data_IF_222367771684
#
_entry.id   IF_222367771684
#
_cell.length_a   1.000
_cell.length_b   1.000
_cell.length_c   1.000
_cell.angle_alpha   90.00
_cell.angle_beta   90.00
_cell.angle_gamma   90.00
#
_symmetry.space_group_name_H-M   'P 1'
#
loop_
_entity.id
_entity.type
_entity.pdbx_description
1 polymer ?
#
# COMPACT_ATOMS: atom_id res chain seq x y z
N UNK A 1 16.98 1.92 -3.01
CA UNK A 1 15.79 2.22 -2.34
C UNK A 1 15.47 3.46 -2.01
N UNK A 2 14.61 3.96 -1.69
CA UNK A 2 14.13 5.30 -0.55
C UNK A 2 14.86 4.91 0.32
N UNK A 3 15.08 6.27 1.25
CA UNK A 3 15.88 6.21 1.95
C UNK A 3 15.39 5.99 3.52
N UNK A 4 13.79 5.26 3.55
CA UNK A 4 12.63 5.05 4.27
C UNK A 4 12.91 6.22 5.54
N UNK A 5 13.03 7.09 4.85
CA UNK A 5 12.29 8.60 6.00
C UNK A 5 10.39 8.82 5.66
N UNK A 6 9.67 8.96 6.17
CA UNK A 6 8.65 9.72 6.45
C UNK A 6 8.40 10.56 4.95
N UNK A 7 7.78 9.93 3.99
CA UNK A 7 6.85 10.82 3.13
C UNK A 7 8.33 10.24 1.71
N UNK A 8 9.00 9.16 1.81
CA UNK A 8 9.47 8.78 0.67
C UNK A 8 9.04 7.41 -0.20
N UNK A 9 8.66 6.77 0.38
CA UNK A 9 7.57 6.15 -0.38
C UNK A 9 6.49 5.60 0.37
N UNK A 10 5.18 5.79 -0.17
CA UNK A 10 3.52 5.02 0.85
C UNK A 10 3.45 3.83 1.23
N UNK A 11 4.44 3.00 0.84
CA UNK A 11 4.52 1.47 1.40
C UNK A 11 5.43 1.65 2.94
N UNK A 12 6.35 2.22 2.88
CA UNK A 12 7.31 2.68 4.22
C UNK A 12 6.24 4.07 4.92
N UNK A 13 5.38 4.36 4.26
CA UNK A 13 4.63 5.43 5.28
C UNK A 13 4.23 4.57 5.82
N UNK A 14 3.03 3.53 5.25
CA UNK A 14 2.01 3.21 5.56
C UNK A 14 1.98 2.37 6.51
N UNK A 15 3.44 1.16 6.49
CA UNK A 15 3.79 0.17 6.96
C UNK A 15 4.39 0.47 8.36
N UNK A 16 5.62 1.48 8.00
CA UNK A 16 6.59 1.47 9.20
C UNK A 16 6.50 2.63 9.92
N UNK A 17 6.03 3.84 9.15
CA UNK A 17 5.83 5.05 10.09
C UNK A 17 4.06 5.58 9.91
N UNK A 18 3.27 4.26 10.12
CA UNK A 18 1.57 4.06 10.14
C UNK A 18 1.09 5.40 9.73
N UNK A 19 1.75 6.06 8.73
CA UNK A 19 1.05 7.23 7.93
C UNK A 19 -0.34 6.98 6.94
N UNK A 20 -0.94 7.55 7.20
CA UNK A 20 -2.28 7.77 6.52
C UNK A 20 -2.27 8.64 4.93
N UNK A 21 -2.13 7.75 3.72
CA UNK A 21 -1.79 7.83 2.27
C UNK A 21 -3.07 7.44 1.14
N UNK A 22 -3.31 6.58 1.41
CA UNK A 22 -5.16 6.05 0.42
C UNK A 22 -6.24 6.80 1.11
N UNK A 23 -6.07 6.24 2.70
CA UNK A 23 -7.47 6.65 3.30
C UNK A 23 -7.24 5.22 3.72
N UNK A 24 -7.90 4.94 5.14
CA UNK A 24 -8.19 4.11 6.32
C UNK A 24 -7.91 2.56 5.51
N UNK A 25 -9.32 2.36 4.56
CA UNK A 25 -9.83 0.90 3.91
C UNK A 25 -8.31 0.07 2.93
N UNK A 26 -7.79 1.02 2.23
CA UNK A 26 -6.62 0.83 1.28
C UNK A 26 -5.50 0.68 2.54
N UNK A 27 -5.13 1.51 3.40
CA UNK A 27 -3.77 1.78 4.31
C UNK A 27 -4.03 -0.07 5.17
N UNK A 28 -5.13 -0.13 5.47
CA UNK A 28 -4.76 -1.67 6.63
C UNK A 28 -5.12 -2.41 5.37
N UNK A 29 -5.65 -2.65 4.31
CA UNK A 29 -5.06 -3.95 2.95
C UNK A 29 -3.93 -3.84 3.13
N UNK A 30 -2.89 -2.67 2.64
CA UNK A 30 -1.65 -2.49 2.05
C UNK A 30 -0.84 -3.28 3.40
N UNK A 31 -1.36 -2.61 4.89
CA UNK A 31 -0.85 -4.21 6.28
C UNK A 31 -0.95 -4.87 6.07
N UNK A 32 -2.35 -5.21 5.89
CA UNK A 32 -2.27 -6.56 5.65
C UNK A 32 -1.77 -7.63 5.27
N UNK A 33 -1.67 -7.40 3.48
CA UNK A 33 -1.01 -8.00 2.49
C UNK A 33 0.54 -7.89 2.77
N UNK A 34 0.92 -6.90 3.29
CA UNK A 34 2.25 -6.87 3.62
C UNK A 34 2.63 -8.06 5.25
N UNK A 35 1.89 -7.99 5.96
CA UNK A 35 1.86 -9.11 6.68
C UNK A 35 1.88 -10.59 6.52
N UNK A 36 0.70 -10.62 5.39
CA UNK A 36 0.32 -12.05 4.86
C UNK A 36 1.98 -12.46 4.11
N UNK A 37 2.23 -11.78 3.08
CA UNK A 37 2.79 -11.60 1.65
C UNK A 37 4.54 -11.06 1.67
N UNK A 38 4.61 -10.33 2.98
CA UNK A 38 5.98 -9.21 3.11
C UNK A 38 5.84 -8.08 2.01
N UNK A 39 7.05 -7.41 2.09
CA UNK A 39 6.59 -6.17 1.02
C UNK A 39 6.75 -6.31 -0.06
N UNK A 40 7.06 -7.10 -0.89
CA UNK A 40 7.33 -7.88 -2.16
C UNK A 40 6.42 -8.14 -2.65
N UNK A 41 5.10 -8.61 -2.17
CA UNK A 41 3.35 -8.47 -2.24
C UNK A 41 3.36 -7.17 -3.25
N UNK A 42 3.65 -6.47 -2.45
CA UNK A 42 2.92 -4.84 -2.91
C UNK A 42 4.14 -4.11 -3.71
N UNK A 43 4.97 -5.00 -4.13
CA UNK A 43 5.70 -4.51 -5.42
C UNK A 43 5.20 -4.32 -6.83
N UNK A 44 3.90 -5.13 -6.73
CA UNK A 44 3.04 -5.12 -8.12
C UNK A 44 2.37 -4.27 -8.47
N UNK A 45 2.04 -3.72 -7.33
CA UNK A 45 1.16 -2.37 -7.13
C UNK A 45 2.04 -1.10 -7.28
N UNK A 46 1.86 -0.40 -8.36
CA UNK A 46 2.67 0.92 -8.78
C UNK A 46 2.28 1.96 -7.66
N UNK A 47 2.28 1.65 -6.29
CA UNK A 47 1.47 2.48 -5.08
C UNK A 47 2.12 4.23 -4.96
N UNK A 48 3.26 4.44 -5.50
CA UNK A 48 4.10 5.78 -5.58
C UNK A 48 3.84 6.17 -7.14
N UNK A 49 3.15 5.98 -7.88
CA UNK A 49 2.54 6.71 -9.22
C UNK A 49 0.96 7.22 -8.24
N UNK A 50 0.45 6.33 -7.62
CA UNK A 50 -0.77 6.46 -7.49
C UNK A 50 -0.84 7.29 -6.03
N UNK A 51 0.17 7.50 -5.48
CA UNK A 51 0.26 8.62 -4.53
C UNK A 51 0.10 9.79 -4.58
N UNK A 52 -0.99 10.48 -3.66
CA UNK A 52 -1.94 12.44 -3.69
C UNK A 52 -0.66 13.23 -3.89
N UNK A 53 0.20 12.53 -2.66
CA UNK A 53 1.35 13.74 -2.07
C UNK A 53 2.42 13.91 -3.79
N UNK A 54 2.32 13.55 -4.20
CA UNK A 54 3.27 13.04 -5.59
C UNK A 54 2.39 13.28 -7.03
N UNK A 55 1.42 13.69 -6.90
CA UNK A 55 0.42 14.20 -7.84
C UNK A 55 -0.53 12.90 -8.10
N UNK A 56 -1.04 11.70 -7.88
CA UNK A 56 -1.37 10.64 -8.19
C UNK A 56 -2.94 11.07 -7.50
N UNK A 57 -3.73 10.27 -8.58
CA UNK A 57 -5.15 10.58 -8.40
C UNK A 57 -5.84 9.31 -9.08
N UNK A 58 -5.38 8.38 -7.70
CA UNK A 58 -6.32 6.83 -8.12
C UNK A 58 -7.81 7.03 -7.92
N UNK A 59 -8.24 6.38 -8.52
CA UNK A 59 -9.54 5.18 -8.21
C UNK A 59 -9.64 4.54 -6.89
N UNK A 60 -9.97 5.07 -5.71
CA UNK A 60 -9.57 4.69 -4.13
C UNK A 60 -10.79 3.54 -4.57
N UNK A 61 -11.41 3.33 -5.25
CA UNK A 61 -13.10 1.91 -4.68
C UNK A 61 -11.90 1.15 -5.88
N UNK A 62 -11.38 1.76 -6.79
CA UNK A 62 -10.71 0.57 -7.39
C UNK A 62 -9.61 -0.42 -7.57
N UNK A 63 -8.66 0.36 -6.29
CA UNK A 63 -7.44 0.41 -5.65
C UNK A 63 -7.87 -0.59 -4.62
N UNK A 64 -8.83 0.05 -4.07
CA UNK A 64 -9.53 -1.33 -2.76
C UNK A 64 -9.97 -2.67 -2.86
N UNK A 65 -10.50 -2.76 -4.05
CA UNK A 65 -10.76 -3.68 -5.11
C UNK A 65 -9.75 -4.54 -5.21
N UNK A 66 -8.74 -4.54 -6.08
CA UNK A 66 -7.33 -4.72 -6.39
C UNK A 66 -6.62 -5.31 -4.76
N UNK A 67 -6.70 -4.60 -4.07
CA UNK A 67 -6.08 -4.82 -2.57
C UNK A 67 -6.54 -6.20 -2.14
N UNK A 68 -7.90 -5.97 -2.43
CA UNK A 68 -8.86 -7.11 -1.51
C UNK A 68 -8.59 -8.27 -1.95
N UNK A 69 -8.68 -8.57 -4.14
CA UNK A 69 -8.15 -9.71 -4.62
C UNK A 69 -7.04 -9.93 -3.98
N UNK A 70 -6.04 -9.42 -4.01
CA UNK A 70 -4.14 -9.63 -3.78
C UNK A 70 -4.16 -10.19 -2.46
N UNK A 71 -4.82 -9.77 -1.25
CA UNK A 71 -5.07 -10.12 -0.10
C UNK A 71 -5.53 -11.59 0.23
N UNK A 72 -6.51 -11.81 -1.04
CA UNK A 72 -7.32 -12.67 -0.98
C UNK A 72 -6.35 -14.00 -1.59
N UNK A 73 -5.75 -13.48 -2.86
CA UNK A 73 -4.77 -14.66 -3.05
C UNK A 73 -3.52 -15.55 -2.43
N UNK A 74 -2.99 -14.43 -0.92
CA UNK A 74 -2.31 -14.82 0.18
C UNK A 74 -2.63 -15.50 0.98
N UNK A 75 -1.79 -16.54 1.66
CA UNK A 75 -2.27 -17.55 2.72
C UNK A 75 -2.77 -16.88 3.62
N UNK A 76 -3.30 -17.07 4.70
CA UNK A 76 -3.49 -17.10 5.76
C UNK A 76 -2.48 -16.93 6.86
N UNK A 77 -2.18 -15.89 7.68
CA UNK A 77 -0.93 -15.64 8.40
C UNK A 77 -0.85 -16.69 9.35
#
# INVERSE_FOLDING_TARGET
>A
MPNGKPGDHPITDIIVHRMEVFGPPCDDLIREISQRGGGSALDRLDLLSLDPRFGGRPDLAALEADLRAMRDRLPAP
#
